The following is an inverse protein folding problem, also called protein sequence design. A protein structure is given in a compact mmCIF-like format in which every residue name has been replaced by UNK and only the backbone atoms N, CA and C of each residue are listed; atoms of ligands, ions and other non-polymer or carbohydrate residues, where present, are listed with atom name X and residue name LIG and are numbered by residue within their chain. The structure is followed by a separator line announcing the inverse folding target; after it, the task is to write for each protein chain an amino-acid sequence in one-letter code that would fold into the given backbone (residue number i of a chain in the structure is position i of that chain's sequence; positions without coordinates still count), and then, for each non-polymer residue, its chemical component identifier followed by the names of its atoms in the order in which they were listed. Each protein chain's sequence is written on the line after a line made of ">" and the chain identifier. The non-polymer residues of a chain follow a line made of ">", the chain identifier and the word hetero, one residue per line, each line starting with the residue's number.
data_IF_111417885819
#
_entry.id   IF_111417885819
#
_cell.length_a   1.000
_cell.length_b   1.000
_cell.length_c   1.000
_cell.angle_alpha   90.00
_cell.angle_beta   90.00
_cell.angle_gamma   90.00
#
_symmetry.space_group_name_H-M   'P 1'
#
loop_
_entity.id
_entity.type
_entity.pdbx_description
1 polymer ?
#
# COMPACT_ATOMS: atom_id res chain seq x y z
N UNK A 1 -34.25 -4.93 2.83
CA UNK A 1 -32.52 -4.61 2.24
C UNK A 1 -32.16 -5.57 1.38
N UNK A 2 -31.81 -5.84 0.43
CA UNK A 2 -31.19 -6.76 -0.13
C UNK A 2 -29.86 -6.73 -1.08
N UNK A 3 -29.04 -7.88 -1.20
CA UNK A 3 -27.88 -7.64 -1.56
C UNK A 3 -27.38 -6.86 -2.73
N UNK A 4 -28.61 -7.15 -3.99
CA UNK A 4 -28.44 -6.43 -5.61
C UNK A 4 -28.60 -4.77 -5.38
N UNK A 5 -29.38 -4.28 -3.95
CA UNK A 5 -29.31 -3.02 -3.84
C UNK A 5 -28.10 -1.93 -2.81
N UNK A 6 -27.38 -3.11 -2.28
CA UNK A 6 -26.12 -2.86 -2.13
C UNK A 6 -24.96 -2.65 -2.89
N UNK A 7 -25.36 -4.12 -3.66
CA UNK A 7 -24.40 -3.66 -5.11
C UNK A 7 -24.53 -2.71 -6.07
N UNK A 8 -25.26 -1.84 -6.30
CA UNK A 8 -25.97 -0.87 -6.98
C UNK A 8 -25.70 -0.01 -6.09
N UNK A 9 -25.61 0.70 -5.29
CA UNK A 9 -25.11 1.91 -4.27
C UNK A 9 -23.65 1.59 -4.45
N UNK A 10 -22.75 0.50 -4.35
CA UNK A 10 -21.49 -0.09 -4.90
C UNK A 10 -21.33 0.53 -5.78
N UNK A 11 -21.15 -0.14 -6.91
CA UNK A 11 -21.17 0.81 -8.10
C UNK A 11 -21.59 2.31 -8.31
N UNK A 12 -22.61 2.80 -7.89
CA UNK A 12 -22.48 4.03 -8.01
C UNK A 12 -21.71 4.80 -7.46
N UNK A 13 -21.04 4.45 -6.48
CA UNK A 13 -20.15 4.75 -5.47
C UNK A 13 -18.28 4.99 -6.39
N UNK A 14 -18.15 3.71 -6.96
CA UNK A 14 -17.04 3.09 -7.68
C UNK A 14 -17.35 3.80 -9.20
N UNK A 15 -18.49 4.40 -9.81
CA UNK A 15 -18.28 4.71 -11.56
C UNK A 15 -18.91 6.23 -11.76
N UNK A 16 -19.04 6.79 -10.19
CA UNK A 16 -19.90 8.27 -10.16
C UNK A 16 -21.06 8.15 -10.69
N UNK A 17 -21.74 7.53 -11.53
CA UNK A 17 -22.83 7.82 -11.67
C UNK A 17 -24.09 6.07 -11.99
N UNK A 18 -25.48 6.42 -12.12
CA UNK A 18 -26.21 5.16 -12.16
C UNK A 18 -26.08 4.47 -13.64
N UNK A 19 -25.48 5.30 -15.02
CA UNK A 19 -25.29 4.77 -15.73
C UNK A 19 -24.07 3.84 -15.69
N UNK A 20 -22.33 4.11 -15.15
CA UNK A 20 -21.61 3.41 -15.01
C UNK A 20 -21.72 2.43 -14.13
N UNK A 21 -22.74 2.42 -13.04
CA UNK A 21 -22.98 1.58 -12.24
C UNK A 21 -24.15 0.38 -13.36
N UNK A 22 -25.01 0.65 -13.93
CA UNK A 22 -25.63 0.40 -14.98
C UNK A 22 -24.53 -0.72 -15.76
N UNK A 23 -23.82 -0.85 -16.41
CA UNK A 23 -22.73 -0.92 -17.04
C UNK A 23 -21.70 -2.01 -16.49
N UNK A 24 -21.45 -1.90 -15.24
CA UNK A 24 -20.54 -2.81 -14.39
C UNK A 24 -21.44 -4.09 -14.21
N UNK A 25 -22.57 -3.76 -13.31
CA UNK A 25 -23.65 -4.72 -13.10
C UNK A 25 -24.07 -5.41 -14.04
N UNK A 26 -23.95 -5.22 -15.95
CA UNK A 26 -24.42 -5.67 -16.57
C UNK A 26 -26.73 -5.49 -16.97
N UNK A 27 -26.72 -4.38 -16.44
CA UNK A 27 -28.11 -4.06 -16.30
C UNK A 27 -28.21 -2.47 -17.00
N UNK A 28 -29.79 -2.19 -16.52
CA UNK A 28 -30.22 -1.18 -17.42
C UNK A 28 -30.37 0.33 -16.37
N UNK A 29 -29.89 1.63 -16.30
CA UNK A 29 -29.56 2.39 -15.52
C UNK A 29 -31.14 2.40 -14.55
N UNK A 30 -32.02 2.24 -15.50
CA UNK A 30 -33.80 1.94 -14.66
C UNK A 30 -33.88 1.28 -13.34
N UNK A 31 -33.08 -0.01 -13.24
CA UNK A 31 -33.06 -1.13 -12.31
C UNK A 31 -32.51 -0.45 -11.52
N UNK A 32 -30.93 0.15 -11.46
CA UNK A 32 -29.82 1.11 -11.06
C UNK A 32 -30.62 1.58 -9.84
N UNK A 33 -31.25 2.57 -10.48
CA UNK A 33 -32.24 3.89 -10.18
C UNK A 33 -33.65 3.37 -9.12
N UNK A 34 -33.77 2.25 -9.43
CA UNK A 34 -35.01 1.22 -8.54
C UNK A 34 -34.81 0.85 -7.50
N UNK A 35 -33.54 -0.31 -7.12
CA UNK A 35 -32.88 -0.72 -6.48
C UNK A 35 -32.20 0.50 -5.98
N UNK A 36 -31.77 1.93 -5.46
CA UNK A 36 -31.83 3.19 -5.19
C UNK A 36 -32.95 3.20 -3.96
N UNK A 37 -33.91 3.74 -4.90
CA UNK A 37 -35.04 4.20 -4.26
C UNK A 37 -35.47 3.12 -3.29
N UNK A 38 -35.31 2.06 -3.84
CA UNK A 38 -36.15 1.39 -2.71
C UNK A 38 -35.14 0.84 -1.38
N UNK A 39 -33.87 1.23 -1.68
CA UNK A 39 -32.99 1.16 -0.17
C UNK A 39 -33.23 2.31 0.55
N UNK A 40 -33.60 3.35 -0.39
CA UNK A 40 -33.52 4.87 0.50
C UNK A 40 -34.65 4.95 1.24
N UNK A 41 -36.08 4.34 0.28
CA UNK A 41 -37.59 4.18 1.17
C UNK A 41 -36.99 3.45 2.14
N UNK A 42 -36.37 2.13 2.55
CA UNK A 42 -36.49 1.14 3.99
C UNK A 42 -35.57 2.11 4.61
N UNK A 43 -34.67 2.57 4.28
CA UNK A 43 -33.81 3.52 5.37
C UNK A 43 -34.27 4.50 5.60
N UNK A 44 -35.48 5.10 5.32
CA UNK A 44 -35.92 6.44 5.28
C UNK A 44 -34.93 7.95 5.58
N UNK A 45 -34.24 7.58 4.60
CA UNK A 45 -32.85 8.74 3.57
C UNK A 45 -32.28 8.54 2.43
N UNK A 46 -32.22 9.77 1.54
CA UNK A 46 -31.41 9.80 0.76
C UNK A 46 -29.86 9.27 1.00
N UNK A 47 -29.80 8.25 -0.46
CA UNK A 47 -27.90 8.05 -0.55
C UNK A 47 -27.46 8.45 -1.29
N UNK A 48 -28.24 9.10 -2.21
CA UNK A 48 -27.38 9.47 -3.41
C UNK A 48 -28.36 10.88 -3.83
N UNK A 49 -27.29 11.60 -4.31
CA UNK A 49 -27.53 13.12 -4.74
C UNK A 49 -28.28 13.00 -6.27
N UNK A 50 -29.78 13.14 -6.18
CA UNK A 50 -29.79 12.84 -7.87
C UNK A 50 -29.59 13.92 -8.79
N UNK A 51 -29.32 14.91 -8.26
CA UNK A 51 -28.60 16.44 -8.95
C UNK A 51 -27.55 15.96 -9.62
N UNK A 52 -26.36 15.28 -8.65
CA UNK A 52 -25.18 15.03 -9.14
C UNK A 52 -24.75 13.75 -9.35
N UNK A 53 -25.34 12.92 -8.96
CA UNK A 53 -25.11 11.23 -8.77
C UNK A 53 -24.11 10.92 -7.77
N UNK A 54 -23.94 11.99 -6.86
CA UNK A 54 -22.65 11.82 -5.74
C UNK A 54 -23.58 10.98 -4.58
N UNK A 55 -22.96 10.33 -3.29
CA UNK A 55 -23.00 10.00 -2.39
C UNK A 55 -23.54 11.03 -1.62
N UNK A 56 -24.68 10.72 -0.93
CA UNK A 56 -24.92 11.74 0.23
C UNK A 56 -23.94 11.12 1.88
N UNK A 57 -23.81 12.12 2.58
CA UNK A 57 -23.33 11.38 3.96
C UNK A 57 -23.61 9.85 4.61
N UNK A 58 -24.98 10.11 4.51
CA UNK A 58 -25.88 8.91 4.19
C UNK A 58 -25.50 7.75 3.61
N UNK A 59 -24.55 7.59 2.69
CA UNK A 59 -24.83 7.22 1.58
C UNK A 59 -23.37 6.26 1.59
N UNK A 60 -22.09 7.42 2.03
CA UNK A 60 -21.19 6.80 2.57
C UNK A 60 -20.92 5.81 3.13
N UNK A 61 -21.97 5.91 4.46
CA UNK A 61 -21.52 5.42 5.47
C UNK A 61 -22.34 3.80 4.93
N UNK A 62 -23.23 3.59 4.44
CA UNK A 62 -23.77 3.01 3.82
C UNK A 62 -22.90 1.66 3.04
N UNK A 63 -22.31 2.92 1.96
CA UNK A 63 -21.52 2.24 1.09
C UNK A 63 -20.05 1.01 1.75
N UNK A 64 -19.92 2.17 3.25
CA UNK A 64 -18.81 1.12 3.79
C UNK A 64 -19.55 0.19 4.76
N UNK A 65 -20.16 0.26 5.16
CA UNK A 65 -21.11 -1.24 5.56
C UNK A 65 -21.51 -2.26 4.67
N UNK A 66 -21.77 -1.34 3.32
CA UNK A 66 -22.11 -3.25 2.21
C UNK A 66 -21.11 -3.65 1.75
N UNK A 67 -20.23 -2.95 1.30
CA UNK A 67 -18.48 -3.43 1.02
C UNK A 67 -18.15 -4.44 1.91
N UNK A 68 -18.21 -4.22 3.26
CA UNK A 68 -18.09 -5.44 4.23
C UNK A 68 -18.58 -6.65 4.56
N UNK A 69 -20.29 -6.25 4.08
CA UNK A 69 -21.49 -7.49 3.80
C UNK A 69 -21.03 -8.00 2.86
N UNK A 70 -20.74 -7.55 1.26
CA UNK A 70 -20.30 -8.08 0.34
C UNK A 70 -18.55 -9.02 0.47
N UNK A 71 -17.78 -8.64 1.60
CA UNK A 71 -16.76 -9.32 1.82
C UNK A 71 -16.92 -10.45 2.50
N UNK A 72 -17.86 -9.97 3.84
CA UNK A 72 -17.99 -12.09 4.04
C UNK A 72 -18.77 -12.70 3.46
N UNK A 73 -19.70 -11.68 2.67
CA UNK A 73 -20.28 -12.98 1.28
C UNK A 73 -19.75 -14.06 0.65
N UNK A 74 -18.76 -13.41 0.13
CA UNK A 74 -17.33 -13.88 -1.02
C UNK A 74 -16.57 -14.65 0.23
N UNK A 75 -16.79 -14.42 1.46
CA UNK A 75 -15.48 -15.57 2.29
C UNK A 75 -16.33 -16.16 2.35
N UNK A 76 -17.94 -16.50 2.30
CA UNK A 76 -18.14 -17.54 2.94
C UNK A 76 -17.84 -19.13 1.79
N UNK A 77 -17.94 -18.32 0.30
CA UNK A 77 -17.69 -19.92 -0.75
C UNK A 77 -16.17 -20.24 -0.67
N UNK A 78 -15.75 -19.32 0.02
CA UNK A 78 -13.83 -19.48 -0.13
C UNK A 78 -13.55 -20.47 1.02
N UNK A 79 -14.32 -20.12 2.20
CA UNK A 79 -14.33 -20.85 3.61
C UNK A 79 -14.86 -22.29 3.34
N UNK A 80 -15.77 -22.34 2.62
CA UNK A 80 -16.51 -23.79 1.98
C UNK A 80 -14.91 -24.43 1.72
N UNK A 81 -14.18 -23.83 0.69
CA UNK A 81 -13.24 -24.37 -0.26
C UNK A 81 -12.40 -24.78 0.26
N UNK A 82 -11.90 -23.86 1.30
CA UNK A 82 -10.72 -24.52 2.42
C UNK A 82 -10.72 -25.67 3.03
N UNK A 83 -12.07 -26.23 3.20
CA UNK A 83 -12.30 -27.75 3.46
C UNK A 83 -11.78 -28.60 2.71
N UNK A 84 -11.92 -28.51 1.59
CA UNK A 84 -11.33 -29.50 0.44
C UNK A 84 -10.16 -28.82 -0.30
N UNK A 85 -9.19 -28.66 0.84
CA UNK A 85 -7.45 -28.57 0.56
C UNK A 85 -7.35 -27.57 -0.68
N UNK A 86 -8.70 -26.81 -1.31
CA UNK A 86 -8.20 -25.41 -2.62
C UNK A 86 -8.76 -24.00 -2.49
N UNK A 87 -7.32 -23.26 -1.99
CA UNK A 87 -8.10 -22.02 -1.84
C UNK A 87 -8.36 -21.25 -2.75
N UNK A 88 -9.44 -21.18 -3.46
CA UNK A 88 -9.82 -19.70 -4.45
C UNK A 88 -10.24 -18.87 -3.97
N UNK A 89 -10.39 -17.59 -5.00
CA UNK A 89 -10.75 -16.20 -4.76
C UNK A 89 -10.05 -15.47 -5.21
N UNK A 90 -10.37 -13.74 -4.55
CA UNK A 90 -9.18 -12.64 -4.76
C UNK A 90 -9.09 -12.28 -3.50
N UNK A 91 -8.21 -11.13 -3.44
CA UNK A 91 -7.92 -10.47 -2.52
C UNK A 91 -7.19 -8.87 -3.35
N UNK A 92 -7.26 -8.35 -2.61
CA UNK A 92 -7.11 -6.81 -3.06
C UNK A 92 -5.64 -6.44 -1.76
N UNK A 93 -4.41 -6.23 -2.30
CA UNK A 93 -3.22 -6.07 -0.95
C UNK A 93 -2.39 -4.96 -2.10
N UNK A 94 -2.72 -3.84 -0.93
CA UNK A 94 -2.61 -2.21 -0.80
C UNK A 94 -1.20 -2.30 -0.68
N UNK A 95 -0.26 -1.37 -1.06
CA UNK A 95 1.32 -1.47 -0.88
C UNK A 95 1.69 -0.21 -1.01
N UNK A 96 3.00 0.47 -0.39
CA UNK A 96 3.42 1.37 -0.41
C UNK A 96 4.18 0.90 -1.64
N UNK A 97 4.76 1.92 -2.14
CA UNK A 97 5.73 2.00 -3.37
C UNK A 97 6.88 1.10 -3.26
N UNK A 98 7.83 1.46 -2.50
CA UNK A 98 8.81 1.08 -1.69
C UNK A 98 8.96 -0.60 -1.39
N UNK A 99 8.12 -0.65 -0.84
CA UNK A 99 8.04 -2.07 -0.46
C UNK A 99 7.61 -2.99 -1.37
N UNK A 100 7.03 -2.33 -2.40
CA UNK A 100 6.66 -3.15 -3.74
C UNK A 100 7.47 -3.86 -4.48
N UNK A 101 9.00 -2.95 -4.70
CA UNK A 101 9.75 -2.76 -5.53
C UNK A 101 10.41 -4.71 -5.00
N UNK A 102 10.17 -4.89 -3.75
CA UNK A 102 11.25 -6.09 -3.16
C UNK A 102 10.52 -6.90 -2.59
N UNK A 103 9.15 -7.14 -2.56
CA UNK A 103 8.34 -7.85 -2.00
C UNK A 103 7.49 -8.52 -3.31
N UNK A 104 6.97 -7.61 -3.80
CA UNK A 104 5.96 -8.23 -5.26
C UNK A 104 6.51 -9.68 -5.86
N UNK A 105 7.92 -9.59 -6.59
CA UNK A 105 8.41 -10.42 -6.75
C UNK A 105 8.74 -11.56 -6.01
N UNK A 106 8.78 -11.82 -5.27
CA UNK A 106 8.65 -12.85 -4.24
C UNK A 106 7.54 -13.61 -3.14
N UNK A 107 6.13 -12.17 -3.20
CA UNK A 107 5.43 -12.73 -3.43
C UNK A 107 4.93 -13.27 -4.72
N UNK A 108 4.89 -13.44 -5.76
CA UNK A 108 4.70 -13.88 -7.06
C UNK A 108 5.26 -14.83 -7.55
N UNK A 109 6.46 -15.37 -7.14
CA UNK A 109 6.70 -16.67 -7.07
C UNK A 109 6.07 -17.74 -6.29
N UNK A 110 6.00 -17.51 -4.72
CA UNK A 110 5.25 -17.88 -3.43
C UNK A 110 4.03 -18.23 -4.04
N UNK A 111 2.93 -17.61 -4.80
CA UNK A 111 1.63 -17.28 -4.72
C UNK A 111 1.50 -18.43 -5.85
N UNK A 112 2.55 -17.96 -7.08
CA UNK A 112 1.82 -19.48 -8.11
C UNK A 112 2.51 -20.45 -7.43
N UNK A 113 3.06 -21.02 -6.50
CA UNK A 113 3.52 -22.08 -5.87
C UNK A 113 2.41 -22.88 -5.04
N UNK A 114 1.73 -21.90 -3.97
CA UNK A 114 1.01 -22.02 -3.35
C UNK A 114 -0.42 -21.93 -3.10
N UNK A 115 -0.68 -20.99 -3.82
CA UNK A 115 -1.98 -20.58 -4.11
C UNK A 115 -2.47 -20.46 -5.78
N UNK A 116 -2.32 -21.15 -6.43
CA UNK A 116 -2.75 -20.70 -8.36
C UNK A 116 -3.73 -20.34 -8.73
N UNK A 117 -4.86 -20.56 -7.11
CA UNK A 117 -6.20 -20.17 -7.75
C UNK A 117 -6.75 -19.10 -6.98
N UNK A 118 -5.61 -18.13 -6.10
CA UNK A 118 -6.31 -17.29 -6.06
C UNK A 118 -5.38 -15.97 -6.65
N UNK A 119 -6.62 -15.28 -7.00
CA UNK A 119 -6.21 -13.77 -7.81
C UNK A 119 -5.72 -12.67 -6.99
N UNK A 120 -4.83 -12.02 -6.97
CA UNK A 120 -4.10 -11.42 -5.96
C UNK A 120 -4.07 -9.84 -7.23
N UNK A 121 -5.24 -8.65 -6.87
CA UNK A 121 -4.42 -7.56 -6.96
C UNK A 121 -4.12 -6.49 -6.52
N UNK A 122 -3.11 -6.15 -6.79
CA UNK A 122 -2.28 -4.72 -5.89
C UNK A 122 -2.67 -3.62 -6.07
N UNK A 123 -3.22 -2.69 -5.22
CA UNK A 123 -3.28 -1.31 -5.63
C UNK A 123 -1.76 -0.38 -4.92
N UNK A 124 -1.34 0.47 -5.73
CA UNK A 124 -0.02 1.03 -5.01
C UNK A 124 -0.72 2.38 -4.73
N UNK A 125 0.02 2.97 -3.26
CA UNK A 125 -0.40 4.47 -3.17
C UNK A 125 0.19 4.83 -1.37
N UNK A 126 0.20 5.88 -1.33
CA UNK A 126 0.72 6.39 0.18
C UNK A 126 0.25 5.98 1.42
N UNK A 127 0.70 5.83 2.66
CA UNK A 127 -0.30 5.18 4.11
C UNK A 127 -1.60 6.33 3.90
N UNK A 128 -1.12 7.49 3.43
CA UNK A 128 -2.95 7.92 3.40
C UNK A 128 -3.77 8.03 2.61
N UNK A 129 -3.68 7.30 1.20
CA UNK A 129 -4.31 6.91 0.01
C UNK A 129 -4.83 5.38 0.63
N UNK A 130 -3.95 3.96 1.24
CA UNK A 130 -4.17 2.93 1.48
C UNK A 130 -5.13 2.55 2.57
N UNK A 131 -4.27 3.70 4.39
CA UNK A 131 -5.41 3.15 5.17
C UNK A 131 -6.98 3.74 5.16
N UNK A 132 -7.58 4.84 4.65
CA UNK A 132 -9.40 4.78 4.40
C UNK A 132 -9.51 3.63 3.69
N UNK A 133 -8.55 3.17 2.30
CA UNK A 133 -9.33 2.07 1.56
C UNK A 133 -9.73 0.70 2.36
N UNK A 134 -8.26 1.03 2.98
CA UNK A 134 -8.34 -0.78 3.63
C UNK A 134 -9.60 -0.72 4.77
N UNK A 135 -9.56 0.82 5.61
CA UNK A 135 -10.80 0.60 6.85
C UNK A 135 -12.65 0.78 6.22
N UNK A 136 -12.74 1.33 4.52
CA UNK A 136 -13.28 0.61 4.42
C UNK A 136 -13.98 -0.41 3.26
N UNK A 137 -12.92 -1.29 3.66
CA UNK A 137 -12.88 -2.17 2.83
C UNK A 137 -12.73 -2.35 1.51
N UNK A 138 -12.56 -1.67 0.62
CA UNK A 138 -11.84 -1.65 -0.48
C UNK A 138 -10.52 -2.59 -0.87
N UNK A 139 -9.52 -2.46 -0.04
CA UNK A 139 -8.73 -3.58 0.18
C UNK A 139 -9.07 -4.57 1.39
N UNK A 140 -8.16 -5.88 1.82
CA UNK A 140 -8.40 -6.74 2.33
C UNK A 140 -7.28 -6.91 3.74
N UNK A 141 -6.27 -6.26 2.66
CA UNK A 141 -4.63 -6.48 3.48
C UNK A 141 -4.08 -4.96 3.05
N UNK A 142 -2.92 -4.62 3.64
CA UNK A 142 -1.88 -3.31 3.11
C UNK A 142 -0.23 -3.40 3.90
N UNK A 143 0.46 -3.51 2.86
CA UNK A 143 1.63 -2.89 3.49
C UNK A 143 2.11 -1.70 3.73
N UNK A 144 1.99 -1.07 4.61
CA UNK A 144 1.98 0.25 5.22
C UNK A 144 3.27 0.77 6.13
N UNK A 145 3.97 1.95 6.22
CA UNK A 145 4.80 2.37 6.69
C UNK A 145 4.25 2.79 8.12
N UNK A 146 5.03 2.52 9.36
CA UNK A 146 4.71 2.96 10.45
C UNK A 146 5.06 4.53 10.47
N UNK A 147 3.58 5.35 11.46
CA UNK A 147 2.73 5.01 12.30
C UNK A 147 1.27 4.66 11.23
N UNK A 148 0.65 3.86 12.37
CA UNK A 148 -0.50 3.58 11.10
C UNK A 148 -1.59 4.63 12.05
N UNK A 149 -2.21 5.46 11.55
CA UNK A 149 -3.16 6.59 12.34
C UNK A 149 -4.28 6.03 12.60
N UNK A 150 -5.72 5.00 11.45
CA UNK A 150 -6.58 4.51 11.49
C UNK A 150 -6.62 3.31 12.73
N UNK A 151 -7.31 4.06 14.00
CA UNK A 151 -7.27 3.20 15.10
C UNK A 151 -8.06 1.79 14.76
N UNK A 152 -8.82 1.88 13.66
CA UNK A 152 -9.74 0.09 13.58
C UNK A 152 -8.88 -0.67 12.59
N UNK A 153 -7.60 -0.22 11.98
CA UNK A 153 -6.08 -0.91 11.42
C UNK A 153 -5.46 -1.45 12.86
N UNK A 154 -5.04 -2.24 12.94
CA UNK A 154 -3.69 -3.32 13.79
C UNK A 154 -2.83 -3.48 12.12
N UNK A 155 -1.39 -3.92 12.87
CA UNK A 155 -0.17 -3.93 11.82
C UNK A 155 0.90 -4.96 12.28
N UNK A 156 1.08 -5.84 12.15
CA UNK A 156 2.24 -6.68 12.12
C UNK A 156 3.27 -6.39 11.61
N UNK A 157 4.74 -5.88 12.47
CA UNK A 157 6.13 -5.47 11.41
C UNK A 157 6.36 -6.84 10.98
N UNK A 158 6.85 -6.43 9.59
CA UNK A 158 7.07 -7.28 8.47
C UNK A 158 8.96 -7.34 8.28
N UNK A 159 9.18 -6.03 8.50
CA UNK A 159 10.77 -5.73 8.46
C UNK A 159 10.88 -4.32 8.95
N UNK A 160 11.84 -3.67 8.87
CA UNK A 160 12.44 -2.37 9.16
C UNK A 160 13.17 -1.99 8.11
N UNK A 161 13.52 -0.59 7.24
CA UNK A 161 15.00 -0.27 6.38
C UNK A 161 15.07 1.16 7.05
N UNK A 162 16.71 1.15 6.50
CA UNK A 162 16.97 2.12 6.73
C UNK A 162 16.50 3.41 5.29
N UNK A 163 17.02 4.27 5.26
CA UNK A 163 16.77 5.61 4.51
C UNK A 163 18.10 5.81 4.34
N UNK A 164 18.27 5.16 2.97
CA UNK A 164 19.60 5.16 2.35
C UNK A 164 19.98 6.21 1.04
N UNK A 165 21.24 6.37 0.85
CA UNK A 165 21.87 7.65 -0.14
C UNK A 165 22.02 6.63 -1.29
N UNK A 166 20.70 6.19 -2.14
CA UNK A 166 21.06 5.81 -3.59
C UNK A 166 22.26 6.24 -4.59
N UNK A 167 22.86 6.38 -4.86
CA UNK A 167 24.07 6.96 -6.09
C UNK A 167 24.84 5.67 -6.59
N UNK A 168 25.11 6.26 -8.29
CA UNK A 168 26.55 5.79 -9.27
C UNK A 168 27.65 5.33 -8.56
N UNK A 169 27.90 4.40 -8.71
CA UNK A 169 29.59 3.90 -8.13
C UNK A 169 30.49 4.65 -8.56
N UNK A 170 30.16 5.82 -9.60
CA UNK A 170 31.66 6.72 -10.56
C UNK A 170 31.46 8.03 -9.58
N UNK A 171 30.11 8.11 -8.60
CA UNK A 171 29.91 9.01 -8.05
C UNK A 171 30.77 9.43 -6.94
N UNK A 172 31.40 10.91 -6.63
CA UNK A 172 32.48 10.93 -5.41
C UNK A 172 31.69 10.27 -4.04
N UNK A 173 30.55 10.58 -3.84
CA UNK A 173 29.76 9.87 -2.32
C UNK A 173 29.78 9.18 -2.47
N UNK A 174 30.07 8.15 -3.60
CA UNK A 174 29.45 6.51 -3.80
C UNK A 174 31.20 6.02 -2.84
N UNK A 175 32.45 6.34 -2.96
CA UNK A 175 33.67 5.67 -1.91
C UNK A 175 33.98 7.01 -0.93
N UNK A 176 33.19 7.62 -0.46
CA UNK A 176 33.45 8.26 0.74
C UNK A 176 33.39 7.17 1.95
N UNK A 177 33.80 7.70 3.07
CA UNK A 177 33.70 6.90 4.66
C UNK A 177 32.06 6.85 4.91
N UNK A 178 31.81 5.79 5.32
CA UNK A 178 30.66 5.31 5.98
C UNK A 178 30.88 5.43 7.25
N UNK A 179 29.39 5.96 8.42
CA UNK A 179 28.06 6.63 7.71
C UNK A 179 28.05 8.22 6.90
N UNK A 180 27.62 8.72 6.22
CA UNK A 180 27.71 9.66 5.81
C UNK A 180 27.15 10.49 6.54
N UNK A 181 27.25 11.85 6.67
CA UNK A 181 27.05 12.71 7.25
C UNK A 181 25.76 13.93 6.01
N UNK A 182 25.04 14.62 6.73
CA UNK A 182 24.20 15.32 6.58
C UNK A 182 24.93 16.38 5.77
N UNK A 183 26.19 16.74 6.75
CA UNK A 183 26.92 18.01 6.25
C UNK A 183 27.52 17.80 4.65
N UNK A 184 27.98 16.21 4.79
CA UNK A 184 28.44 15.67 3.81
C UNK A 184 27.68 15.94 2.50
N UNK A 185 26.32 15.70 2.86
CA UNK A 185 25.03 15.23 1.73
C UNK A 185 24.89 16.74 1.18
N UNK A 186 25.16 18.00 2.17
CA UNK A 186 24.48 19.29 1.13
C UNK A 186 25.64 19.84 0.67
N UNK A 187 26.94 19.47 0.45
CA UNK A 187 27.79 19.62 -0.64
C UNK A 187 27.14 19.34 -1.84
N UNK A 188 26.76 18.97 -2.11
CA UNK A 188 25.96 18.20 -3.29
C UNK A 188 24.09 18.55 -3.82
N UNK A 189 24.15 18.69 -4.56
CA UNK A 189 22.32 18.15 -4.99
C UNK A 189 21.86 17.24 -5.07
N UNK A 190 20.73 17.05 -4.58
CA UNK A 190 20.10 15.42 -4.23
C UNK A 190 18.58 15.46 -4.77
N UNK A 191 18.17 14.53 -5.64
CA UNK A 191 16.62 14.14 -5.64
C UNK A 191 16.10 14.07 -4.19
N UNK A 192 15.02 14.65 -4.51
CA UNK A 192 14.68 14.47 -2.71
C UNK A 192 12.99 13.81 -2.70
N UNK A 193 12.64 13.71 -2.22
CA UNK A 193 11.07 13.51 -2.02
C UNK A 193 10.30 15.16 -1.87
N UNK A 194 9.14 15.20 -2.22
CA UNK A 194 8.53 16.44 -1.90
C UNK A 194 7.92 17.18 -0.56
N UNK A 195 8.03 17.92 -0.42
CA UNK A 195 7.87 18.89 1.22
C UNK A 195 6.74 18.22 1.16
N UNK A 196 6.32 18.13 2.84
CA UNK A 196 5.00 17.62 3.41
C UNK A 196 4.77 15.82 3.13
N UNK A 197 5.52 15.20 2.45
CA UNK A 197 5.40 13.58 2.80
C UNK A 197 6.16 13.26 3.70
N UNK A 198 5.84 11.74 4.57
CA UNK A 198 6.39 11.56 5.65
C UNK A 198 7.69 11.42 5.26
N UNK A 199 8.30 10.78 4.48
CA UNK A 199 9.37 10.08 4.16
C UNK A 199 10.47 11.37 4.29
N UNK A 200 9.68 13.06 3.56
CA UNK A 200 10.80 13.86 3.39
C UNK A 200 11.15 14.84 4.62
N UNK A 201 9.67 14.64 5.70
CA UNK A 201 9.85 14.42 7.36
C UNK A 201 10.69 14.50 8.10
N UNK A 202 11.04 13.03 8.03
CA UNK A 202 12.14 12.25 8.23
C UNK A 202 13.30 12.68 8.29
N UNK A 203 13.38 13.20 6.68
CA UNK A 203 15.05 13.57 6.43
C UNK A 203 15.28 14.64 6.88
N UNK A 204 14.52 15.57 6.80
CA UNK A 204 14.48 17.60 7.36
C UNK A 204 14.29 17.37 8.81
N UNK A 205 13.83 16.54 9.54
CA UNK A 205 13.85 16.48 11.19
C UNK A 205 15.45 15.54 11.41
N UNK A 206 16.03 14.91 10.56
CA UNK A 206 17.42 14.40 10.89
C UNK A 206 18.29 15.24 10.20
N UNK A 207 18.44 15.62 8.74
CA UNK A 207 19.34 16.73 9.10
C UNK A 207 19.05 18.44 9.38
N UNK A 208 18.08 18.49 10.30
CA UNK A 208 18.08 20.11 11.42
C UNK A 208 17.92 19.89 12.27
N UNK A 209 17.87 18.14 13.09
CA UNK A 209 18.88 18.24 14.08
C UNK A 209 20.21 18.42 14.02
N UNK A 210 21.02 17.92 13.14
CA UNK A 210 22.98 18.52 12.43
C UNK A 210 22.83 19.55 12.18
N UNK A 211 21.97 20.35 12.48
CA UNK A 211 22.02 22.31 11.64
C UNK A 211 22.18 22.17 10.46
N UNK A 212 21.92 21.09 9.45
CA UNK A 212 22.07 21.45 8.14
C UNK A 212 20.65 21.20 7.58
N UNK A 213 20.85 22.26 6.20
CA UNK A 213 19.82 22.30 5.18
C UNK A 213 20.14 21.60 3.86
N UNK A 214 19.82 20.44 3.35
CA UNK A 214 20.25 19.88 2.29
C UNK A 214 19.63 20.89 0.57
N UNK A 215 20.27 20.51 -0.47
CA UNK A 215 20.22 20.99 -1.61
C UNK A 215 19.23 20.47 -2.60
N UNK A 216 17.74 20.57 -2.53
CA UNK A 216 17.34 19.60 -3.81
C UNK A 216 17.74 20.05 -5.03
N UNK A 217 18.34 18.81 -5.90
CA UNK A 217 18.02 19.24 -7.37
C UNK A 217 16.46 18.94 -7.58
N UNK A 218 15.99 18.33 -7.38
CA UNK A 218 14.46 18.25 -7.74
C UNK A 218 13.35 17.90 -6.64
N UNK A 219 12.60 18.34 -6.33
CA UNK A 219 11.73 17.79 -5.27
C UNK A 219 10.14 17.36 -6.21
N UNK A 220 10.07 15.91 -6.06
CA UNK A 220 8.79 14.87 -6.56
C UNK A 220 8.12 14.20 -5.72
N UNK A 221 6.72 14.38 -5.81
CA UNK A 221 5.69 13.23 -4.76
C UNK A 221 6.44 11.86 -4.91
N UNK A 222 6.63 11.23 -6.28
CA UNK A 222 6.60 9.63 -6.23
C UNK A 222 8.22 9.29 -6.01
N UNK A 223 8.33 8.52 -5.14
CA UNK A 223 9.37 7.67 -4.79
C UNK A 223 9.79 7.20 -5.92
N UNK A 224 9.36 6.32 -6.68
CA UNK A 224 9.49 4.99 -8.07
C UNK A 224 9.92 6.44 -8.93
N UNK A 225 9.78 7.16 -9.24
CA UNK A 225 10.11 8.35 -10.23
C UNK A 225 11.25 8.80 -9.93
N UNK A 226 11.53 9.39 -8.41
CA UNK A 226 12.55 9.75 -8.04
C UNK A 226 13.71 8.95 -8.53
N UNK A 227 13.26 7.44 -7.90
CA UNK A 227 14.46 6.09 -8.02
C UNK A 227 15.20 5.84 -9.38
N UNK A 228 13.85 6.32 -10.79
CA UNK A 228 13.88 5.99 -11.89
C UNK A 228 15.15 7.23 -12.39
N UNK A 229 14.85 8.36 -12.20
CA UNK A 229 15.53 9.37 -12.40
C UNK A 229 17.20 9.22 -11.42
N UNK A 230 17.48 8.53 -10.36
CA UNK A 230 18.34 8.29 -10.22
C UNK A 230 19.33 7.43 -10.32
N UNK A 231 18.80 6.21 -11.29
CA UNK A 231 18.68 5.11 -12.25
C UNK A 231 19.32 5.60 -13.62
N UNK A 232 19.08 6.59 -14.16
CA UNK A 232 19.05 7.84 -15.10
C UNK A 232 20.51 8.17 -15.96
N UNK A 233 20.95 8.61 -14.04
CA UNK A 233 22.04 9.00 -14.09
C UNK A 233 21.83 10.47 -13.64
N UNK A 234 20.43 11.05 -13.44
CA UNK A 234 20.66 12.68 -13.03
C UNK A 234 21.04 13.00 -11.57
N UNK A 235 21.17 11.78 -10.62
CA UNK A 235 22.23 12.43 -9.44
C UNK A 235 21.35 11.55 -8.16
N UNK A 236 22.65 11.63 -7.22
CA UNK A 236 22.18 10.32 -6.01
C UNK A 236 20.64 11.09 -5.42
N UNK A 237 19.58 10.16 -4.74
CA UNK A 237 18.86 10.47 -3.62
C UNK A 237 18.65 9.86 -2.14
N UNK A 238 18.04 10.43 -1.81
CA UNK A 238 17.96 9.57 -0.35
C UNK A 238 16.13 8.61 -0.51
N UNK A 239 16.53 7.42 -0.39
CA UNK A 239 15.20 6.55 -0.76
C UNK A 239 15.11 5.34 0.34
N UNK A 240 14.04 5.00 0.77
CA UNK A 240 14.29 3.53 0.71
C UNK A 240 15.13 2.66 0.53
N UNK A 241 15.78 1.86 1.49
CA UNK A 241 16.57 0.70 1.13
C UNK A 241 16.15 -0.59 0.24
N UNK A 242 14.68 -0.21 0.12
CA UNK A 242 14.50 -1.31 -0.79
C UNK A 242 14.00 -0.92 -2.20
N UNK A 243 14.70 0.26 -2.71
CA UNK A 243 14.31 0.98 -3.72
C UNK A 243 15.39 0.66 -4.58
N UNK A 244 16.50 0.10 -4.17
CA UNK A 244 17.43 -0.34 -4.86
C UNK A 244 17.36 -2.09 -5.01
N UNK A 245 16.79 -2.40 -6.15
CA UNK A 245 16.84 -3.45 -6.58
C UNK A 245 18.08 -4.35 -6.99
N UNK A 246 18.08 -5.47 -6.49
CA UNK A 246 19.63 -6.60 -7.00
C UNK A 246 20.29 -6.41 -8.15
N UNK A 247 19.45 -5.99 -9.45
CA UNK A 247 20.50 -6.35 -10.65
C UNK A 247 20.85 -4.80 -10.90
N UNK A 248 20.84 -3.90 -9.93
CA UNK A 248 20.79 -2.50 -10.06
C UNK A 248 22.19 -2.40 -9.09
N UNK A 249 22.40 -2.97 -7.78
CA UNK A 249 23.89 -2.98 -7.64
C UNK A 249 25.25 -3.31 -8.16
N UNK A 250 25.38 -3.62 -9.61
CA UNK A 250 26.47 -3.30 -10.35
C UNK A 250 26.81 -2.11 -10.60
N UNK A 251 25.82 -1.45 -10.65
CA UNK A 251 26.18 0.16 -11.05
C UNK A 251 25.85 0.89 -10.09
N UNK A 252 24.62 1.03 -9.04
CA UNK A 252 24.65 1.86 -7.87
C UNK A 252 25.12 1.45 -7.06
N UNK A 253 25.15 1.76 -5.88
CA UNK A 253 25.60 1.83 -4.38
C UNK A 253 24.38 2.39 -3.14
N UNK A 254 23.86 1.53 -2.52
CA UNK A 254 23.80 1.91 -0.84
C UNK A 254 24.05 2.95 0.18
N UNK A 255 23.85 3.92 0.55
CA UNK A 255 25.17 4.59 1.29
C UNK A 255 24.11 5.11 2.51
N UNK A 256 24.95 4.21 4.00
CA UNK A 256 24.42 5.21 4.90
C UNK A 256 24.33 6.07 5.49
N UNK A 257 23.34 6.51 5.80
CA UNK A 257 23.27 8.06 7.04
C UNK A 257 23.07 7.78 8.35
N UNK A 258 24.17 8.53 8.38
CA UNK A 258 23.91 8.95 10.11
C UNK A 258 22.86 9.66 10.35
N UNK A 259 22.56 9.02 11.87
CA UNK A 259 21.60 9.80 12.59
C UNK A 259 20.32 9.61 11.98
N UNK A 260 19.96 9.18 10.98
CA UNK A 260 18.11 8.83 10.36
C UNK A 260 17.48 7.50 10.81
N UNK A 261 16.81 8.00 11.54
CA UNK A 261 15.67 6.84 11.95
C UNK A 261 15.46 5.65 10.85
N UNK A 262 15.26 4.71 11.83
CA UNK A 262 14.53 3.93 10.94
C UNK A 262 13.58 3.39 10.72
N UNK A 263 12.82 3.11 9.34
CA UNK A 263 11.16 3.00 8.92
C UNK A 263 11.06 1.45 9.15
N UNK A 264 10.07 1.41 9.73
CA UNK A 264 9.26 0.11 10.24
C UNK A 264 8.18 0.05 9.05
N UNK A 265 8.64 -0.91 8.32
CA UNK A 265 6.98 -1.46 7.63
C UNK A 265 6.17 -2.46 8.35
N UNK A 266 4.77 -2.73 7.97
CA UNK A 266 3.83 -3.37 8.69
C UNK A 266 2.71 -3.81 7.64
N UNK A 267 2.38 -5.05 7.86
CA UNK A 267 1.31 -5.84 7.25
C UNK A 267 -0.16 -5.62 8.13
N UNK A 268 -1.01 -4.44 7.66
CA UNK A 268 -1.91 -4.06 8.44
C UNK A 268 -3.69 -4.50 7.76
N UNK A 269 -4.12 -5.17 8.81
CA UNK A 269 -5.64 -5.53 8.84
C UNK A 269 -6.37 -4.97 9.28
N UNK A 270 -8.05 -4.52 9.43
CA UNK A 270 -8.93 -4.68 9.82
C UNK A 270 -8.89 -4.94 11.28
N UNK A 271 -8.97 -4.24 12.55
CA UNK A 271 -8.92 -4.93 14.01
C UNK A 271 -10.40 -6.40 14.09
N UNK A 272 -11.66 -5.78 13.13
CA UNK A 272 -12.53 -6.18 13.39
C UNK A 272 -12.93 -7.00 11.94
N UNK A 273 -14.13 -8.09 12.17
CA UNK A 273 -14.31 -8.87 10.85
C UNK A 273 -13.29 -10.37 10.71
N UNK A 274 -13.79 -11.28 10.45
CA UNK A 274 -13.47 -12.36 10.41
C UNK A 274 -13.18 -12.61 8.62
N UNK A 275 -11.36 -12.59 8.31
CA UNK A 275 -10.81 -12.40 7.19
C UNK A 275 -11.04 -13.97 6.36
N UNK A 276 -11.67 -13.80 4.82
CA UNK A 276 -11.73 -14.79 4.00
C UNK A 276 -10.72 -15.45 3.84
N UNK A 277 -10.84 -17.12 4.06
CA UNK A 277 -9.74 -18.21 3.45
C UNK A 277 -8.50 -17.39 2.43
N UNK A 278 -9.09 -16.69 1.65
CA UNK A 278 -7.72 -16.20 0.52
C UNK A 278 -7.19 -15.20 1.66
N UNK A 279 -7.64 -14.37 2.29
CA UNK A 279 -7.14 -13.94 2.81
C UNK A 279 -6.43 -13.86 3.90
N UNK A 280 -7.04 -14.87 4.47
CA UNK A 280 -5.65 -15.24 5.49
C UNK A 280 -4.54 -15.89 5.01
N UNK A 281 -5.13 -16.56 4.00
CA UNK A 281 -3.79 -17.28 3.07
C UNK A 281 -2.81 -16.04 2.64
N UNK A 282 -2.64 -15.56 2.09
CA UNK A 282 -1.95 -13.97 1.42
C UNK A 282 -1.45 -13.46 3.00
N UNK A 283 -2.32 -12.99 3.86
CA UNK A 283 -1.60 -12.72 5.32
C UNK A 283 -0.36 -13.34 5.53
N UNK A 284 -0.36 -14.75 5.57
CA UNK A 284 0.44 -15.98 6.29
C UNK A 284 1.63 -15.64 5.16
N UNK A 285 1.55 -16.11 3.65
CA UNK A 285 2.19 -16.12 2.91
C UNK A 285 3.21 -14.98 2.50
N UNK A 286 2.47 -13.68 2.92
CA UNK A 286 3.21 -12.40 2.76
C UNK A 286 4.44 -12.63 3.85
N UNK A 287 3.66 -12.86 5.10
CA UNK A 287 4.90 -12.74 6.25
C UNK A 287 6.38 -13.78 6.17
N UNK A 288 5.35 -15.27 5.53
CA UNK A 288 6.58 -16.18 5.03
C UNK A 288 7.40 -15.79 4.22
N UNK A 289 7.57 -15.11 3.02
CA UNK A 289 8.40 -14.95 1.89
C UNK A 289 9.39 -13.26 2.62
N UNK A 290 8.79 -12.84 3.41
CA UNK A 290 9.33 -11.74 3.68
C UNK A 290 10.69 -12.29 4.68
N UNK A 291 9.90 -13.02 5.80
CA UNK A 291 10.86 -13.65 7.19
C UNK A 291 11.84 -14.70 6.48
N UNK A 292 11.54 -15.34 5.49
CA UNK A 292 12.58 -16.62 4.53
C UNK A 292 13.20 -15.97 3.65
N UNK A 293 13.10 -14.68 3.01
CA UNK A 293 13.94 -14.11 1.65
C UNK A 293 15.17 -14.10 2.12
N UNK A 294 15.88 -14.54 1.19
CA UNK A 294 17.54 -15.24 0.73
C UNK A 294 18.58 -13.89 0.47
N UNK A 295 17.38 -13.03 -0.46
CA UNK A 295 18.03 -11.43 -0.90
C UNK A 295 17.70 -10.72 -0.64
N UNK A 296 17.79 -10.47 0.75
CA UNK A 296 17.46 -9.06 1.83
C UNK A 296 18.59 -8.15 1.04
N UNK A 297 17.69 -6.64 0.71
CA UNK A 297 18.74 -5.21 0.66
C UNK A 297 19.49 -5.13 1.92
N UNK A 298 20.46 -4.42 1.52
CA UNK A 298 21.23 -3.46 2.15
C UNK A 298 20.82 -2.43 2.72
N UNK A 299 20.33 -2.56 4.38
CA UNK A 299 19.57 -1.65 5.25
C UNK A 299 18.34 -1.99 5.09
N UNK A 300 18.17 -3.16 5.18
CA UNK A 300 16.64 -3.87 5.03
C UNK A 300 16.90 -5.24 6.41
N UNK A 301 15.81 -4.93 7.02
CA UNK A 301 16.10 -5.59 8.45
C UNK A 301 15.41 -6.45 8.92
N UNK A 302 15.31 -8.24 8.50
CA UNK A 302 13.71 -8.80 9.00
C UNK A 302 13.38 -8.46 10.39
N UNK A 303 12.06 -8.68 10.46
CA UNK A 303 11.85 -8.69 11.87
C UNK A 303 12.17 -9.73 12.94
N UNK A 304 12.10 -10.09 14.19
CA UNK A 304 12.32 -10.58 14.74
C UNK A 304 10.88 -11.21 15.57
N UNK A 305 10.51 -12.43 15.09
CA UNK A 305 9.33 -13.24 15.52
C UNK A 305 8.60 -12.16 16.69
N UNK A 306 7.42 -11.72 17.23
CA UNK A 306 6.79 -11.49 18.32
C UNK A 306 6.72 -13.02 18.95
N UNK A 307 6.88 -12.74 20.19
CA UNK A 307 6.53 -14.31 21.09
C UNK A 307 5.39 -14.20 20.59
N UNK A 308 4.70 -15.85 20.69
CA UNK A 308 3.71 -15.79 20.31
C UNK A 308 2.32 -15.96 21.82
#
# INVERSE_FOLDING_TARGET
>A
MEIRQLEALIGIADHGSFSGAAEVLGTVQSNISNRIAHLETELGTELVNRSNGLLTESGEIVVDRARRILGELRGIASDVSELNAEIHGQVVLGMIGSAGRWIVPLLLEALKENYPHVALHIVEGTNSVIEPQLVKGQLDLAVVAWPIFAPELSGVDIFSEDLVLIVDRNHPLASMPEPLTFSTLAEYEILLPFRGTPIRREIDDASRLQGVELKPLIELDGLRTIASLTFDGYGPSILPATMLSRHLRDKFVARHIDKIAKRRVLLATRRFGFPAAPVRAIHALLIDVVRHATNVPDGVYLGKTPPQ
#
